data_IF_578205198109
#
_entry.id   IF_578205198109
#
_cell.length_a   1.000
_cell.length_b   1.000
_cell.length_c   1.000
_cell.angle_alpha   90.00
_cell.angle_beta   90.00
_cell.angle_gamma   90.00
#
_symmetry.space_group_name_H-M   'P 1'
#
loop_
_entity.id
_entity.type
_entity.pdbx_description
1 polymer ?
#
# COMPACT_ATOMS: atom_id res chain seq x y z
N UNK A 1 35.97 15.49 -11.12
CA UNK A 1 35.30 15.65 -12.05
C UNK A 1 33.82 14.81 -12.39
N UNK A 2 32.52 15.51 -12.27
CA UNK A 2 31.46 14.35 -12.27
C UNK A 2 31.24 12.96 -11.90
N UNK A 3 30.27 12.84 -11.40
CA UNK A 3 28.88 13.30 -11.41
C UNK A 3 27.98 11.67 -11.05
N UNK A 4 27.09 12.28 -9.93
CA UNK A 4 25.83 11.33 -10.18
C UNK A 4 24.98 10.91 -11.49
N UNK A 5 24.47 9.60 -11.40
CA UNK A 5 23.45 9.27 -12.24
C UNK A 5 22.57 7.56 -11.25
N UNK A 6 21.92 7.87 -10.07
CA UNK A 6 21.09 6.94 -10.21
C UNK A 6 19.64 7.48 -11.26
N UNK A 7 19.53 6.70 -11.82
CA UNK A 7 18.68 6.75 -12.56
C UNK A 7 16.99 5.98 -12.10
N UNK A 8 16.23 7.15 -11.74
CA UNK A 8 14.92 6.32 -11.49
C UNK A 8 14.15 5.68 -11.98
N UNK A 9 13.17 5.21 -11.36
CA UNK A 9 11.96 5.15 -11.66
C UNK A 9 11.19 4.34 -10.72
N UNK A 10 10.50 5.01 -9.99
CA UNK A 10 9.24 4.58 -8.52
C UNK A 10 10.08 5.10 -7.57
N UNK A 11 9.58 6.28 -7.11
CA UNK A 11 9.89 6.67 -5.50
C UNK A 11 9.56 5.73 -4.46
N UNK A 12 9.98 5.29 -3.86
CA UNK A 12 9.79 4.38 -2.29
C UNK A 12 9.68 5.82 -1.14
N UNK A 13 8.78 6.09 -0.70
CA UNK A 13 8.69 6.53 0.96
C UNK A 13 10.29 6.84 1.46
N UNK A 14 10.94 5.90 1.72
CA UNK A 14 12.09 6.08 2.40
C UNK A 14 13.32 6.90 1.51
N UNK A 15 12.77 7.70 0.48
CA UNK A 15 13.89 8.79 -0.39
C UNK A 15 13.14 10.03 0.38
N UNK A 16 12.20 10.36 0.30
CA UNK A 16 11.26 11.87 0.71
C UNK A 16 11.99 11.67 2.73
N UNK A 17 11.72 10.97 3.33
CA UNK A 17 12.28 10.90 4.44
C UNK A 17 13.86 10.98 4.62
N UNK A 18 14.37 10.36 3.49
CA UNK A 18 16.46 10.84 3.82
C UNK A 18 16.36 12.58 3.41
N UNK A 19 15.83 12.90 2.21
CA UNK A 19 15.88 14.15 1.89
C UNK A 19 15.75 15.21 2.56
N UNK A 20 14.66 14.82 3.74
CA UNK A 20 14.64 15.79 4.93
C UNK A 20 16.01 15.76 6.18
N UNK A 21 16.33 14.73 6.25
CA UNK A 21 17.53 14.68 7.05
C UNK A 21 18.65 15.03 6.53
N UNK A 22 19.18 15.22 4.86
CA UNK A 22 20.90 14.79 4.93
C UNK A 22 21.39 16.12 4.71
N UNK A 23 20.61 17.38 5.36
CA UNK A 23 21.20 18.58 5.75
C UNK A 23 22.51 18.68 6.40
N UNK A 24 22.84 17.62 7.34
CA UNK A 24 23.46 18.05 8.39
C UNK A 24 24.42 16.72 8.56
N UNK A 25 25.61 16.33 7.86
CA UNK A 25 26.92 16.26 8.23
C UNK A 25 28.44 16.56 7.79
N UNK A 26 29.20 17.19 8.20
CA UNK A 26 30.44 17.45 8.21
C UNK A 26 31.16 15.95 8.36
N UNK A 27 31.85 15.86 6.82
CA UNK A 27 33.27 15.35 6.95
C UNK A 27 34.22 15.51 8.06
N UNK A 28 34.75 14.57 8.56
CA UNK A 28 35.81 14.94 9.21
C UNK A 28 36.10 13.96 10.81
N UNK A 29 36.00 12.46 10.60
CA UNK A 29 36.86 12.37 11.45
C UNK A 29 38.13 11.60 12.03
N UNK A 30 38.87 11.33 12.52
CA UNK A 30 40.18 10.43 12.46
C UNK A 30 39.67 8.90 12.49
N UNK A 31 40.58 7.80 12.09
CA UNK A 31 40.78 7.12 12.49
C UNK A 31 41.25 6.44 13.81
N UNK A 32 40.50 5.84 14.66
CA UNK A 32 40.95 5.04 15.94
C UNK A 32 41.48 3.77 15.81
N UNK A 33 42.27 3.08 16.15
CA UNK A 33 42.55 1.60 15.93
C UNK A 33 42.22 0.99 17.27
N UNK A 34 41.46 -0.12 17.03
CA UNK A 34 41.40 -1.48 18.03
C UNK A 34 39.70 -0.95 19.03
N UNK A 35 38.66 -1.15 18.54
CA UNK A 35 37.92 -2.29 18.82
C UNK A 35 36.71 -2.90 18.06
N UNK A 36 36.26 -4.12 17.66
CA UNK A 36 36.01 -4.63 16.88
C UNK A 36 35.19 -4.01 15.84
N UNK A 37 34.79 -4.12 14.20
CA UNK A 37 34.14 -3.59 13.53
C UNK A 37 32.80 -3.34 14.36
N UNK A 38 31.96 -2.33 14.22
CA UNK A 38 30.93 -2.37 14.23
C UNK A 38 29.65 -3.62 13.40
N UNK A 39 29.45 -4.36 13.91
CA UNK A 39 28.90 -5.73 13.26
C UNK A 39 28.05 -5.50 11.92
N UNK A 40 28.87 -5.65 10.82
CA UNK A 40 28.44 -5.48 9.84
C UNK A 40 27.45 -7.29 9.54
N UNK A 41 26.02 -6.52 9.26
CA UNK A 41 24.83 -7.52 8.66
C UNK A 41 25.42 -8.67 8.37
N UNK A 42 25.82 -9.79 8.90
CA UNK A 42 25.95 -10.61 7.97
C UNK A 42 25.04 -12.00 8.12
N UNK A 43 24.07 -12.55 7.62
CA UNK A 43 22.39 -13.13 8.31
C UNK A 43 23.68 -14.55 8.15
N UNK A 44 23.23 -15.83 9.25
CA UNK A 44 23.40 -16.72 8.69
C UNK A 44 22.54 -17.84 9.44
N UNK A 45 22.34 -18.91 9.17
CA UNK A 45 21.57 -19.73 9.68
C UNK A 45 21.83 -21.05 9.84
N UNK A 46 21.46 -21.12 10.98
CA UNK A 46 21.23 -22.68 11.17
C UNK A 46 20.19 -23.52 11.02
N UNK A 47 20.89 -24.55 9.94
CA UNK A 47 20.07 -25.49 9.24
C UNK A 47 19.18 -26.74 10.43
N UNK A 48 19.86 -26.85 11.35
CA UNK A 48 19.26 -27.99 12.25
C UNK A 48 17.99 -27.28 13.28
N UNK A 49 18.02 -26.50 13.37
CA UNK A 49 17.00 -25.57 14.09
C UNK A 49 15.89 -24.66 13.16
N UNK A 50 16.77 -24.05 12.05
CA UNK A 50 15.85 -22.89 11.52
C UNK A 50 15.84 -22.08 11.96
N UNK A 51 17.14 -21.66 13.04
CA UNK A 51 17.15 -20.35 13.63
C UNK A 51 18.08 -19.50 13.04
N UNK A 52 17.82 -17.69 12.79
CA UNK A 52 18.78 -16.92 11.75
C UNK A 52 19.05 -16.46 12.88
N UNK A 53 20.79 -16.04 12.86
CA UNK A 53 21.49 -14.87 13.71
C UNK A 53 22.03 -13.79 12.83
N UNK A 54 22.06 -12.67 13.55
CA UNK A 54 22.26 -11.35 13.00
C UNK A 54 24.01 -11.47 12.42
N UNK A 55 24.86 -12.08 12.78
CA UNK A 55 25.86 -11.87 12.24
C UNK A 55 26.85 -13.53 12.90
N UNK A 56 28.02 -14.01 11.76
CA UNK A 56 28.87 -15.23 12.98
C UNK A 56 29.18 -15.01 14.10
N UNK A 57 29.54 -13.55 14.58
CA UNK A 57 29.77 -13.17 15.63
C UNK A 57 28.67 -13.38 16.63
N UNK A 58 27.59 -12.93 16.60
CA UNK A 58 26.86 -13.48 16.86
C UNK A 58 26.59 -14.55 17.37
N UNK A 59 26.36 -15.53 16.50
CA UNK A 59 26.43 -17.27 16.80
C UNK A 59 27.56 -17.57 17.64
N UNK A 60 28.32 -17.06 17.62
CA UNK A 60 29.90 -17.81 18.71
C UNK A 60 31.03 -18.31 17.57
N UNK A 61 31.24 -18.05 16.17
CA UNK A 61 31.61 -18.99 15.69
C UNK A 61 32.72 -18.37 16.02
N UNK A 62 33.94 -19.40 15.19
CA UNK A 62 35.75 -18.75 15.70
C UNK A 62 35.94 -19.53 14.08
N UNK A 63 35.94 -20.08 13.69
CA UNK A 63 36.68 -20.52 12.14
C UNK A 63 35.58 -20.46 10.87
N UNK A 64 35.95 -20.01 9.90
CA UNK A 64 35.08 -20.14 8.80
C UNK A 64 36.23 -21.11 7.70
N UNK A 65 35.10 -21.62 6.69
CA UNK A 65 35.70 -22.63 5.69
C UNK A 65 36.03 -21.77 4.98
N UNK A 66 37.12 -22.53 4.37
CA UNK A 66 37.35 -22.01 3.06
C UNK A 66 36.98 -21.20 1.54
N UNK A 67 35.57 -21.45 1.99
CA UNK A 67 34.71 -21.20 0.56
C UNK A 67 33.68 -20.06 0.69
N UNK A 68 34.06 -19.88 2.16
CA UNK A 68 33.39 -18.78 2.90
C UNK A 68 31.37 -18.61 3.42
N UNK A 69 30.94 -20.06 2.44
CA UNK A 69 29.77 -20.52 2.75
C UNK A 69 29.21 -20.96 4.14
N UNK A 70 30.10 -21.12 5.18
CA UNK A 70 30.10 -21.86 5.90
C UNK A 70 31.25 -21.23 7.45
N UNK A 71 29.98 -21.72 8.42
CA UNK A 71 31.16 -21.12 9.86
C UNK A 71 31.45 -21.89 10.64
N UNK A 72 32.09 -22.20 11.15
CA UNK A 72 32.05 -23.68 12.62
C UNK A 72 32.84 -23.30 13.78
N UNK A 73 32.82 -24.31 14.48
CA UNK A 73 33.06 -23.99 16.09
C UNK A 73 32.07 -22.90 16.33
N UNK A 74 30.53 -22.98 16.11
CA UNK A 74 29.45 -21.82 16.91
C UNK A 74 29.16 -22.32 18.38
N UNK A 75 29.12 -21.39 19.12
CA UNK A 75 29.13 -22.12 20.49
C UNK A 75 27.73 -21.58 21.07
N UNK A 76 27.00 -20.44 20.43
CA UNK A 76 25.91 -19.51 21.05
C UNK A 76 24.54 -19.67 20.45
N UNK A 77 24.54 -21.44 19.54
CA UNK A 77 23.85 -21.94 18.82
C UNK A 77 22.42 -22.73 20.10
N UNK A 78 21.24 -21.68 19.76
CA UNK A 78 20.03 -22.63 20.56
C UNK A 78 19.37 -23.95 20.11
N UNK A 79 19.42 -24.63 20.77
CA UNK A 79 18.48 -26.00 20.65
C UNK A 79 17.12 -25.45 20.81
N UNK A 80 16.28 -25.69 19.64
CA UNK A 80 14.83 -25.34 19.72
C UNK A 80 13.63 -25.92 20.44
N UNK A 81 14.66 -26.69 21.29
CA UNK A 81 13.80 -27.40 22.71
C UNK A 81 13.08 -26.44 24.02
N UNK A 82 12.64 -26.80 24.58
CA UNK A 82 11.63 -26.80 26.16
C UNK A 82 12.87 -25.86 26.50
N UNK A 83 13.80 -26.65 26.66
CA UNK A 83 15.32 -25.95 27.28
C UNK A 83 16.03 -25.30 26.60
N UNK A 84 16.24 -23.96 27.06
CA UNK A 84 17.55 -23.48 26.02
C UNK A 84 19.08 -23.74 26.42
N UNK A 85 19.09 -24.90 25.49
CA UNK A 85 20.40 -25.57 25.90
C UNK A 85 21.63 -24.60 24.90
N UNK A 86 22.31 -24.45 25.12
CA UNK A 86 23.80 -23.59 24.14
C UNK A 86 24.40 -25.57 23.51
N UNK A 87 24.62 -25.28 22.18
CA UNK A 87 25.18 -26.63 21.51
C UNK A 87 26.00 -25.87 20.57
N UNK A 88 27.22 -26.66 20.61
CA UNK A 88 28.31 -26.20 19.49
C UNK A 88 27.86 -26.86 18.19
N UNK A 89 28.15 -26.13 16.93
CA UNK A 89 27.71 -26.32 15.47
C UNK A 89 28.19 -25.60 14.21
N UNK A 90 27.20 -26.01 13.57
CA UNK A 90 28.04 -25.35 12.04
C UNK A 90 26.76 -24.35 11.54
N UNK A 91 26.92 -23.56 11.06
CA UNK A 91 26.14 -22.54 10.51
C UNK A 91 26.44 -22.21 9.25
N UNK A 92 25.24 -21.89 7.92
CA UNK A 92 25.60 -21.52 6.90
C UNK A 92 25.11 -19.86 6.77
N UNK A 93 26.38 -18.96 5.62
CA UNK A 93 26.21 -18.02 5.21
C UNK A 93 25.05 -17.80 4.13
N UNK A 94 23.90 -18.24 4.55
CA UNK A 94 22.48 -18.23 3.73
C UNK A 94 21.73 -17.93 4.89
N UNK A 95 20.43 -17.05 4.50
CA UNK A 95 19.37 -16.95 5.19
C UNK A 95 18.18 -18.26 5.47
N UNK A 96 18.14 -18.49 5.97
CA UNK A 96 17.11 -19.85 6.15
C UNK A 96 15.94 -19.94 5.59
N UNK A 97 16.26 -21.58 4.79
CA UNK A 97 15.34 -21.95 3.82
C UNK A 97 13.84 -21.82 4.75
N UNK A 98 12.89 -21.01 4.30
CA UNK A 98 11.56 -21.02 4.78
C UNK A 98 9.70 -21.43 3.59
N UNK A 99 9.77 -22.51 3.84
CA UNK A 99 8.51 -23.55 2.81
C UNK A 99 7.46 -22.56 3.05
N UNK A 100 8.01 -20.71 2.33
CA UNK A 100 6.46 -20.31 2.16
C UNK A 100 5.50 -20.41 0.90
N UNK A 101 5.35 -21.09 -0.02
CA UNK A 101 5.31 -21.65 -1.38
C UNK A 101 3.21 -21.95 -0.85
N UNK A 102 3.20 -22.13 0.04
CA UNK A 102 1.63 -22.38 0.39
C UNK A 102 1.08 -20.88 1.10
N UNK A 103 1.92 -20.33 1.80
CA UNK A 103 1.18 -19.31 2.30
C UNK A 103 1.13 -17.80 1.09
N UNK A 104 2.48 -17.90 0.24
CA UNK A 104 1.98 -16.87 -0.77
C UNK A 104 1.20 -17.42 -1.69
N UNK A 105 1.00 -18.56 -1.94
CA UNK A 105 -0.09 -19.14 -2.76
C UNK A 105 -1.77 -18.49 -2.16
N UNK A 106 -1.52 -18.72 -1.20
CA UNK A 106 -2.83 -18.35 0.02
C UNK A 106 -2.97 -16.97 -0.03
N UNK A 107 -1.72 -16.04 0.29
CA UNK A 107 -2.02 -14.67 0.16
C UNK A 107 -2.26 -14.01 -1.10
N UNK A 108 -1.80 -14.67 -2.50
CA UNK A 108 -1.58 -13.99 -3.72
C UNK A 108 -3.42 -14.33 -4.20
N UNK A 109 -4.32 -15.53 -4.04
CA UNK A 109 -5.02 -15.57 -3.87
C UNK A 109 -6.46 -15.03 -3.63
N UNK A 110 -5.84 -14.35 -1.96
CA UNK A 110 -7.03 -13.61 -1.51
C UNK A 110 -6.82 -12.12 -1.78
N UNK A 111 -5.55 -11.65 -2.01
CA UNK A 111 -5.59 -10.10 -2.42
C UNK A 111 -6.16 -10.21 -3.97
N UNK A 112 -5.65 -11.10 -5.22
CA UNK A 112 -6.64 -11.40 -6.11
C UNK A 112 -7.88 -11.34 -5.99
N UNK A 113 -8.41 -11.84 -5.27
CA UNK A 113 -9.97 -11.71 -5.20
C UNK A 113 -10.01 -10.34 -4.69
N UNK A 114 -9.93 -9.83 -3.61
CA UNK A 114 -9.86 -8.52 -2.58
C UNK A 114 -9.93 -7.60 -4.58
N UNK A 115 -8.98 -7.46 -4.96
CA UNK A 115 -8.89 -6.73 -6.25
C UNK A 115 -9.84 -6.40 -7.57
N UNK A 116 -10.13 -8.17 -7.75
CA UNK A 116 -11.42 -7.99 -8.52
C UNK A 116 -12.53 -7.28 -8.01
N UNK A 117 -12.90 -7.49 -6.42
CA UNK A 117 -14.15 -6.46 -6.20
C UNK A 117 -13.46 -5.24 -6.04
N UNK A 118 -12.69 -4.77 -5.47
CA UNK A 118 -12.36 -3.33 -5.45
C UNK A 118 -12.32 -2.42 -7.25
N UNK A 119 -12.39 -3.52 -8.19
CA UNK A 119 -12.03 -3.12 -9.59
C UNK A 119 -13.24 -2.71 -10.18
N UNK A 120 -14.09 -3.99 -9.54
CA UNK A 120 -15.49 -3.47 -10.02
C UNK A 120 -16.45 -2.78 -9.12
N UNK A 121 -15.93 -2.27 -7.82
CA UNK A 121 -16.80 -1.19 -7.41
C UNK A 121 -16.39 0.09 -7.76
N UNK A 122 -15.04 0.04 -8.34
CA UNK A 122 -14.12 1.39 -8.43
C UNK A 122 -15.07 1.75 -9.65
N UNK A 123 -15.29 0.56 -11.05
CA UNK A 123 -16.20 1.16 -12.15
C UNK A 123 -17.35 1.29 -11.98
N UNK A 124 -17.71 1.00 -11.34
CA UNK A 124 -19.49 1.27 -11.07
C UNK A 124 -19.79 2.34 -10.32
N UNK A 125 -18.76 2.49 -9.07
CA UNK A 125 -19.09 4.61 -8.53
C UNK A 125 -18.47 4.99 -9.15
N UNK A 126 -17.78 4.87 -10.68
CA UNK A 126 -16.88 5.78 -11.07
C UNK A 126 -18.21 6.36 -12.62
N UNK A 127 -19.05 5.21 -12.94
CA UNK A 127 -20.37 5.04 -13.47
C UNK A 127 -21.53 6.42 -13.11
N UNK A 128 -21.63 5.49 -11.56
CA UNK A 128 -23.00 6.54 -11.27
C UNK A 128 -22.51 7.81 -11.17
N UNK A 129 -21.22 8.12 -10.80
CA UNK A 129 -20.57 9.90 -10.82
C UNK A 129 -20.91 10.53 -11.97
N UNK A 130 -20.58 10.12 -13.29
CA UNK A 130 -20.91 10.46 -14.91
C UNK A 130 -22.20 10.32 -15.08
N UNK A 131 -23.20 9.59 -14.37
CA UNK A 131 -24.50 9.64 -14.89
C UNK A 131 -24.94 11.05 -14.07
N UNK A 132 -24.92 11.14 -13.11
CA UNK A 132 -25.01 11.95 -12.02
C UNK A 132 -25.02 13.66 -12.92
N UNK A 133 -23.64 13.64 -13.57
CA UNK A 133 -23.40 14.78 -13.80
C UNK A 133 -23.79 15.24 -15.54
N UNK A 134 -23.87 16.71 -15.47
CA UNK A 134 -23.95 17.32 -16.93
C UNK A 134 -22.53 17.31 -17.81
N UNK A 135 -22.89 16.98 -19.37
CA UNK A 135 -21.53 16.72 -20.44
C UNK A 135 -20.72 18.04 -19.71
N UNK A 136 -21.11 19.03 -19.77
CA UNK A 136 -20.03 19.91 -19.56
C UNK A 136 -18.79 19.99 -18.11
N UNK A 137 -19.59 19.43 -17.57
CA UNK A 137 -18.82 19.29 -16.13
C UNK A 137 -18.10 17.88 -15.92
N UNK A 138 -18.12 16.87 -16.35
CA UNK A 138 -17.91 15.82 -16.10
C UNK A 138 -16.16 15.67 -15.95
N UNK A 139 -15.35 16.29 -16.80
CA UNK A 139 -13.72 16.69 -16.92
C UNK A 139 -13.30 16.77 -15.50
N UNK A 140 -14.27 18.22 -15.42
CA UNK A 140 -13.82 19.19 -14.10
C UNK A 140 -13.98 18.42 -12.51
N UNK A 141 -15.72 17.73 -12.67
CA UNK A 141 -15.38 16.62 -11.50
C UNK A 141 -14.76 15.84 -11.22
N UNK A 142 -14.34 14.63 -12.20
CA UNK A 142 -13.69 13.64 -12.28
C UNK A 142 -12.24 13.88 -11.89
N UNK A 143 -11.33 15.18 -12.00
CA UNK A 143 -10.36 15.62 -12.05
C UNK A 143 -10.34 16.07 -10.26
N UNK A 144 -11.32 16.64 -10.07
CA UNK A 144 -11.26 17.19 -8.71
C UNK A 144 -11.23 16.34 -7.58
N UNK A 145 -12.59 15.22 -8.14
CA UNK A 145 -12.55 13.86 -6.93
C UNK A 145 -11.16 13.09 -7.10
N UNK A 146 -10.26 13.62 -8.23
CA UNK A 146 -9.48 12.97 -8.36
C UNK A 146 -8.30 13.17 -7.43
N UNK A 147 -8.08 14.69 -7.57
CA UNK A 147 -7.36 15.43 -6.74
C UNK A 147 -7.45 15.63 -4.83
N UNK A 148 -8.98 15.13 -4.34
CA UNK A 148 -9.50 14.91 -3.10
C UNK A 148 -9.07 13.96 -2.78
N UNK A 149 -9.04 12.72 -3.51
CA UNK A 149 -8.94 11.33 -3.32
C UNK A 149 -7.17 11.63 -3.81
N UNK A 150 -6.28 11.78 -4.08
CA UNK A 150 -5.11 11.72 -3.97
C UNK A 150 -4.11 12.42 -2.81
N UNK A 151 -5.06 13.40 -2.74
CA UNK A 151 -4.81 14.51 -0.94
C UNK A 151 -4.65 13.32 -0.11
N UNK A 152 -6.00 12.43 -0.19
CA UNK A 152 -6.30 12.23 1.53
C UNK A 152 -6.07 10.87 1.44
N UNK A 153 -5.63 10.28 0.13
CA UNK A 153 -4.96 8.84 0.25
C UNK A 153 -3.60 8.66 -0.24
N UNK A 154 -3.53 9.42 -0.73
CA UNK A 154 -1.74 9.01 -1.36
C UNK A 154 -0.76 9.53 -0.78
N UNK A 155 -1.04 11.04 0.41
CA UNK A 155 -0.30 11.34 1.18
C UNK A 155 -0.17 10.92 2.77
N UNK A 156 -1.06 9.84 3.21
CA UNK A 156 -1.29 9.53 4.41
C UNK A 156 -0.65 7.82 4.08
N UNK A 157 -0.85 7.13 2.74
CA UNK A 157 -1.22 6.19 2.88
C UNK A 157 0.80 5.76 2.94
N UNK A 158 1.82 6.50 2.26
CA UNK A 158 3.35 5.87 2.59
C UNK A 158 3.35 6.34 4.20
N UNK A 159 3.39 7.88 4.45
CA UNK A 159 3.03 8.14 6.01
C UNK A 159 3.04 6.78 6.90
N UNK A 160 1.47 6.41 6.87
CA UNK A 160 1.62 5.18 7.71
C UNK A 160 2.09 3.77 7.97
N UNK A 161 2.27 3.39 6.00
CA UNK A 161 2.56 2.56 6.15
C UNK A 161 4.27 2.19 6.39
N UNK A 162 5.51 3.44 6.33
CA UNK A 162 6.56 3.83 6.51
C UNK A 162 6.44 3.87 8.23
N UNK A 163 5.51 4.05 8.54
CA UNK A 163 5.87 4.67 10.08
C UNK A 163 5.03 2.99 10.82
N UNK A 164 4.72 2.11 10.30
CA UNK A 164 4.67 0.59 10.64
C UNK A 164 6.06 -0.43 10.31
N UNK A 165 6.65 0.17 9.40
CA UNK A 165 7.74 -0.30 8.67
C UNK A 165 8.86 -0.01 10.07
N UNK A 166 9.04 1.04 10.10
CA UNK A 166 9.65 1.65 11.02
C UNK A 166 9.17 1.22 12.66
N UNK A 167 8.14 0.98 13.15
CA UNK A 167 7.87 0.51 14.30
C UNK A 167 8.37 -1.51 14.77
N UNK A 168 8.26 -1.69 13.60
CA UNK A 168 8.70 -3.29 13.32
C UNK A 168 10.37 -3.62 13.46
N UNK A 169 11.14 -2.29 13.22
CA UNK A 169 12.67 -2.29 13.43
C UNK A 169 13.00 -2.60 14.81
N UNK A 170 13.73 -3.64 14.52
CA UNK A 170 14.72 -3.81 15.94
C UNK A 170 16.18 -3.49 16.41
N UNK A 171 16.69 -3.56 14.67
CA UNK A 171 18.02 -3.30 14.80
C UNK A 171 18.25 -2.05 13.84
N UNK A 172 18.77 -0.94 14.36
CA UNK A 172 18.70 0.24 13.28
C UNK A 172 20.36 0.49 12.82
N UNK A 173 20.72 0.57 10.90
CA UNK A 173 21.55 0.92 11.39
C UNK A 173 22.52 2.18 11.78
N UNK A 174 23.91 2.40 12.22
CA UNK A 174 24.39 3.44 13.25
C UNK A 174 25.24 3.94 11.83
N UNK A 175 25.20 5.21 10.98
CA UNK A 175 26.07 6.15 10.14
C UNK A 175 26.86 7.18 10.66
N UNK A 176 27.51 6.78 11.45
CA UNK A 176 28.40 8.39 12.11
C UNK A 176 27.66 8.93 12.73
N UNK A 177 26.62 7.65 14.09
CA UNK A 177 25.60 8.44 14.89
C UNK A 177 24.63 8.95 14.61
N UNK A 178 24.06 8.93 12.90
CA UNK A 178 22.71 8.96 12.70
C UNK A 178 22.31 7.60 12.38
N UNK A 179 20.76 7.46 12.46
CA UNK A 179 20.03 6.29 11.88
C UNK A 179 20.10 6.23 10.20
N UNK A 180 20.53 5.26 10.27
CA UNK A 180 20.09 4.86 8.89
C UNK A 180 19.12 3.92 8.63
N UNK A 181 19.27 2.57 7.55
CA UNK A 181 18.41 2.00 7.01
C UNK A 181 18.23 0.91 8.36
N UNK A 182 16.86 0.40 8.60
CA UNK A 182 16.72 -0.81 9.67
C UNK A 182 17.38 -2.20 8.89
N UNK A 183 18.13 -2.86 9.59
CA UNK A 183 19.33 -4.12 9.18
C UNK A 183 18.29 -5.21 9.68
N UNK A 184 17.56 -5.43 10.67
CA UNK A 184 16.66 -6.44 11.53
C UNK A 184 15.71 -6.19 11.79
N UNK A 185 14.25 -6.70 11.56
CA UNK A 185 12.43 -6.58 11.42
C UNK A 185 12.22 -7.61 12.41
N UNK A 186 10.94 -7.55 13.18
CA UNK A 186 10.25 -7.91 14.17
C UNK A 186 9.52 -8.72 12.55
N UNK A 187 9.27 -9.62 12.75
CA UNK A 187 8.78 -10.70 11.35
C UNK A 187 7.21 -10.64 12.26
N UNK A 188 6.88 -11.08 12.69
CA UNK A 188 5.44 -11.44 14.06
C UNK A 188 4.88 -9.85 13.93
N UNK A 189 5.67 -9.22 14.13
CA UNK A 189 5.16 -7.60 14.81
C UNK A 189 4.71 -7.06 13.17
N UNK A 190 5.87 -7.11 12.36
CA UNK A 190 5.37 -6.43 11.34
C UNK A 190 4.43 -6.85 10.22
N UNK A 191 3.96 -8.31 10.19
CA UNK A 191 2.96 -8.76 9.82
C UNK A 191 2.23 -8.18 10.39
N UNK A 192 1.46 -8.64 11.28
CA UNK A 192 0.15 -7.78 12.22
C UNK A 192 0.26 -6.65 12.14
N UNK A 193 1.05 -6.10 12.37
CA UNK A 193 1.04 -4.28 11.91
C UNK A 193 0.32 -3.81 10.35
N UNK A 194 1.16 -4.27 9.08
CA UNK A 194 0.76 -4.42 7.95
C UNK A 194 -0.29 -5.11 8.06
N UNK A 195 -0.64 -6.22 8.26
CA UNK A 195 -2.40 -6.91 7.50
C UNK A 195 -3.28 -6.09 8.29
N UNK A 196 -3.02 -5.90 10.19
CA UNK A 196 -4.28 -5.71 10.84
C UNK A 196 -4.54 -4.37 10.35
N UNK A 197 -3.70 -3.07 10.27
CA UNK A 197 -3.58 -1.92 9.72
C UNK A 197 -4.78 -1.79 8.66
N UNK A 198 -4.37 -2.58 7.43
CA UNK A 198 -4.81 -2.52 6.16
C UNK A 198 -6.18 -3.40 6.50
N UNK A 199 -6.63 -4.25 7.17
CA UNK A 199 -8.00 -4.57 7.52
C UNK A 199 -8.87 -4.01 8.15
N UNK A 200 -8.05 -3.09 9.03
CA UNK A 200 -8.86 -1.50 9.64
C UNK A 200 -9.40 -0.96 8.88
N UNK A 201 -8.51 -0.57 8.03
CA UNK A 201 -8.91 0.56 6.40
C UNK A 201 -9.89 0.21 5.96
N UNK A 202 -9.73 -1.37 5.69
CA UNK A 202 -10.79 -2.12 4.62
C UNK A 202 -11.87 -2.00 5.25
N UNK A 203 -12.07 -2.36 6.80
CA UNK A 203 -13.42 -2.83 7.27
C UNK A 203 -14.04 -1.32 7.09
N UNK A 204 -13.49 -0.25 7.62
CA UNK A 204 -14.06 1.25 7.36
C UNK A 204 -14.45 1.27 6.14
N UNK A 205 -13.60 0.85 5.10
CA UNK A 205 -14.35 1.35 4.05
C UNK A 205 -15.44 0.46 3.49
N UNK A 206 -15.42 -0.57 3.50
CA UNK A 206 -16.64 -1.11 3.69
C UNK A 206 -17.44 -1.04 4.08
N UNK A 207 -17.72 -0.57 5.58
CA UNK A 207 -18.99 0.29 6.45
C UNK A 207 -19.10 1.72 5.65
N UNK A 208 -18.95 2.24 5.36
CA UNK A 208 -19.08 3.76 4.35
C UNK A 208 -19.68 3.14 2.79
N UNK A 209 -18.59 2.31 2.28
CA UNK A 209 -19.89 1.34 1.05
C UNK A 209 -21.66 1.05 1.22
N UNK A 210 -21.42 0.38 2.67
CA UNK A 210 -22.59 -0.48 3.04
C UNK A 210 -23.44 0.72 3.12
N UNK A 211 -23.09 1.82 4.13
CA UNK A 211 -24.04 2.91 3.84
C UNK A 211 -24.07 3.54 2.91
N UNK A 212 -23.20 4.12 2.29
CA UNK A 212 -23.94 4.32 0.83
C UNK A 212 -24.81 3.86 0.23
N UNK A 213 -24.71 2.26 -0.24
CA UNK A 213 -25.88 0.96 -1.06
C UNK A 213 -27.05 1.23 0.27
N UNK A 214 -27.27 1.49 1.41
CA UNK A 214 -28.28 1.60 2.36
C UNK A 214 -28.70 3.14 2.06
N UNK A 215 -28.40 4.33 1.54
CA UNK A 215 -28.97 5.52 1.08
C UNK A 215 -28.99 5.78 -0.50
N UNK A 216 -28.64 4.55 -1.38
CA UNK A 216 -28.85 4.76 -3.05
C UNK A 216 -30.27 4.27 -3.19
N UNK A 217 -30.89 4.01 -2.36
CA UNK A 217 -32.42 3.38 -2.56
C UNK A 217 -33.47 4.97 -2.50
N UNK A 218 -32.53 5.85 -1.56
CA UNK A 218 -33.42 7.47 -2.23
C UNK A 218 -32.68 7.67 -3.05
N UNK A 219 -31.85 7.69 -4.45
CA UNK A 219 -31.47 8.36 -5.20
C UNK A 219 -32.09 7.88 -6.67
N UNK A 220 -33.04 6.80 -6.77
CA UNK A 220 -33.70 6.30 -7.83
C UNK A 220 -34.40 7.08 -8.75
N UNK A 221 -34.56 8.46 -8.26
CA UNK A 221 -35.01 9.35 -9.86
C UNK A 221 -33.64 10.56 -10.25
N UNK A 222 -32.99 9.33 -11.06
CA UNK A 222 -31.88 9.88 -11.97
C UNK A 222 -32.58 10.28 -13.38
N UNK A 223 -33.86 9.55 -13.66
CA UNK A 223 -34.28 9.76 -15.30
C UNK A 223 -35.59 10.30 -15.64
N UNK A 224 -35.89 11.45 -14.37
CA UNK A 224 -36.76 12.24 -14.79
C UNK A 224 -36.65 13.05 -15.87
N UNK A 225 -35.69 14.10 -15.59
CA UNK A 225 -35.16 15.40 -16.32
C UNK A 225 -35.39 15.17 -17.79
N UNK A 226 -35.11 14.06 -18.57
CA UNK A 226 -35.36 13.85 -20.14
C UNK A 226 -36.71 14.51 -20.78
N UNK A 227 -37.88 14.52 -19.87
CA UNK A 227 -39.19 14.54 -20.39
C UNK A 227 -39.49 16.11 -20.08
N UNK A 228 -38.90 16.97 -19.64
CA UNK A 228 -38.66 18.54 -18.98
C UNK A 228 -38.75 19.56 -19.96
N UNK A 229 -37.81 19.11 -20.59
CA UNK A 229 -36.73 19.98 -21.26
C UNK A 229 -37.46 19.90 -23.06
N UNK A 230 -38.21 19.24 -23.15
CA UNK A 230 -38.73 19.47 -24.16
C UNK A 230 -40.24 20.06 -23.86
N UNK A 231 -40.46 20.39 -23.14
CA UNK A 231 -42.23 20.91 -22.27
C UNK A 231 -41.51 22.79 -22.16
N UNK A 232 -40.45 23.21 -22.63
CA UNK A 232 -40.37 24.61 -22.59
C UNK A 232 -39.48 25.71 -23.60
N UNK A 233 -39.64 24.90 -24.70
CA UNK A 233 -40.14 25.32 -26.10
C UNK A 233 -41.66 25.89 -26.82
N UNK A 234 -42.71 25.48 -25.97
CA UNK A 234 -44.03 25.64 -26.77
C UNK A 234 -44.65 26.89 -26.30
N UNK A 235 -44.50 27.83 -27.05
CA UNK A 235 -45.10 29.20 -26.31
C UNK A 235 -46.02 29.39 -26.21
N UNK A 236 -47.00 29.57 -25.13
CA UNK A 236 -48.13 29.87 -24.77
C UNK A 236 -48.81 30.54 -25.25
N UNK A 237 -49.65 30.49 -26.16
CA UNK A 237 -51.14 31.63 -26.28
C UNK A 237 -52.70 31.18 -26.13
N UNK A 238 -52.78 31.55 -24.89
CA UNK A 238 -54.22 31.56 -24.44
C UNK A 238 -55.62 31.16 -24.83
N UNK A 239 -56.60 31.23 -23.60
CA UNK A 239 -57.88 29.96 -24.10
C UNK A 239 -59.16 30.60 -24.28
N UNK A 240 -60.26 29.55 -24.84
CA UNK A 240 -61.52 30.19 -25.07
C UNK A 240 -62.48 31.16 -25.47
N UNK A 241 -63.84 30.26 -26.31
CA UNK A 241 -64.89 30.38 -26.68
C UNK A 241 -65.40 29.62 -27.22
N UNK A 242 -67.02 29.25 -27.31
CA UNK A 242 -67.59 28.13 -27.47
C UNK A 242 -68.26 27.96 -28.94
N UNK A 243 -69.04 27.26 -29.32
CA UNK A 243 -69.81 26.44 -30.20
C UNK A 243 -70.93 27.12 -30.67
N UNK A 244 -70.78 27.42 -32.21
CA UNK A 244 -72.32 27.78 -33.49
C UNK A 244 -72.07 27.29 -34.90
N UNK A 245 -73.77 26.94 -35.47
CA UNK A 245 -73.56 25.91 -36.21
C UNK A 245 -73.63 27.30 -37.44
N UNK A 246 -74.13 26.34 -38.86
CA UNK A 246 -74.32 26.79 -40.30
C UNK A 246 -73.38 27.04 -41.06
N UNK A 247 -73.00 26.46 -42.33
CA UNK A 247 -74.04 25.52 -43.12
C UNK A 247 -72.69 24.89 -44.05
N UNK A 248 -73.16 23.89 -44.87
CA UNK A 248 -73.66 24.11 -46.19
C UNK A 248 -73.05 24.00 -47.66
N UNK A 249 -72.36 22.87 -47.92
CA UNK A 249 -72.06 22.76 -49.33
C UNK A 249 -71.44 21.57 -49.73
N UNK A 250 -72.42 20.76 -49.92
CA UNK A 250 -71.26 19.61 -51.19
C UNK A 250 -72.37 19.76 -52.73
N UNK A 251 -71.14 20.16 -53.73
CA UNK A 251 -72.01 19.69 -54.93
C UNK A 251 -70.30 19.20 -55.56
N UNK A 252 -70.43 18.14 -56.12
CA UNK A 252 -69.83 17.05 -57.15
C UNK A 252 -69.07 17.74 -57.90
N UNK A 253 -68.19 16.78 -58.47
CA UNK A 253 -68.21 15.04 -58.59
C UNK A 253 -66.68 14.40 -58.40
#
# INVERSE_FOLDING_TARGET
SLGTMCSSHSWPYWVFRRSWRSTAAPSDIPSRPTTKPKDVHRPVCDESTGTQYFSPCFAGCTSQAGNESEFKDCRCLVNGGNNKNFYNGVVKSSKCEQDCSSALTAFSVVVFVIQVYYSTTLVGSTLLVIRSLNVKDKSAALSILSVIMNMFAFIPYPLIYGALVDASCLVWEDRCGERGACWLYDLPKFRFLLHGVTAALLVVGCVFQGVVVRYSDRVTDFYEDSATSDAVSAPSAAPLLPPNETTGGKSTA
#
